data_IF_392679036674
#
_entry.id   IF_392679036674
#
_cell.length_a   1.000
_cell.length_b   1.000
_cell.length_c   1.000
_cell.angle_alpha   90.00
_cell.angle_beta   90.00
_cell.angle_gamma   90.00
#
_symmetry.space_group_name_H-M   'P 1'
#
loop_
_entity.id
_entity.type
_entity.pdbx_description
1 polymer ?
#
# COMPACT_ATOMS: atom_id res chain seq x y z
N UNK A 1 4.39 -17.39 15.14
CA UNK A 1 5.06 -15.90 14.62
C UNK A 1 4.52 -15.32 13.74
N UNK A 2 4.38 -14.23 14.58
CA UNK A 2 3.31 -12.81 13.65
C UNK A 2 4.56 -12.32 12.99
N UNK A 3 3.73 -12.89 11.83
CA UNK A 3 3.54 -12.15 10.55
C UNK A 3 3.33 -10.77 10.93
N UNK A 4 4.07 -9.66 11.07
CA UNK A 4 3.84 -8.14 11.29
C UNK A 4 3.93 -7.83 10.17
N UNK A 5 2.04 -7.34 9.85
CA UNK A 5 1.48 -6.89 8.55
C UNK A 5 2.43 -5.70 8.62
N UNK A 6 3.19 -5.18 7.99
CA UNK A 6 4.13 -3.92 7.48
C UNK A 6 3.32 -3.50 6.53
N UNK A 7 2.01 -2.93 7.33
CA UNK A 7 0.96 -1.60 6.86
C UNK A 7 2.02 0.30 6.72
N UNK A 8 1.70 0.81 6.29
CA UNK A 8 2.12 1.67 5.61
C UNK A 8 0.76 2.99 5.23
N UNK A 9 0.71 3.82 5.39
CA UNK A 9 -0.22 4.72 4.91
C UNK A 9 -0.17 6.17 4.38
N UNK A 10 -0.62 6.68 3.20
CA UNK A 10 -0.30 8.28 2.99
C UNK A 10 -1.13 8.93 3.77
N UNK A 11 -0.55 10.48 3.33
CA UNK A 11 -1.48 11.74 4.36
C UNK A 11 -2.92 11.64 3.26
N UNK A 12 -4.05 11.45 4.08
CA UNK A 12 -5.35 12.14 3.24
C UNK A 12 -5.16 13.32 2.38
N UNK A 13 -5.95 13.21 0.93
CA UNK A 13 -5.90 14.32 0.29
C UNK A 13 -7.14 14.90 0.19
N UNK A 14 -7.88 15.88 0.54
CA UNK A 14 -9.13 16.20 0.51
C UNK A 14 -9.39 17.17 -0.67
N UNK A 15 -10.98 16.95 -1.64
CA UNK A 15 -11.29 18.10 -2.31
C UNK A 15 -10.63 17.42 -3.98
N UNK A 16 -10.09 16.43 -4.29
CA UNK A 16 -9.50 15.75 -5.26
C UNK A 16 -9.76 14.51 -5.59
N UNK A 17 -10.37 14.02 -6.96
CA UNK A 17 -10.75 13.01 -7.24
C UNK A 17 -9.47 12.54 -8.11
N UNK A 18 -8.28 13.26 -8.10
CA UNK A 18 -6.81 12.55 -8.32
C UNK A 18 -5.91 12.89 -7.49
N UNK A 19 -5.50 12.42 -6.78
CA UNK A 19 -4.80 12.78 -5.90
C UNK A 19 -3.23 12.46 -5.63
N UNK A 20 -2.14 13.46 -5.83
CA UNK A 20 -0.88 13.33 -6.25
C UNK A 20 -0.06 13.20 -4.56
N UNK A 21 0.28 12.36 -3.99
CA UNK A 21 0.83 11.68 -2.87
C UNK A 21 2.42 12.35 -3.24
N UNK A 22 3.16 12.02 -3.58
CA UNK A 22 4.25 12.39 -3.52
C UNK A 22 5.33 11.69 -2.28
N UNK A 23 4.62 10.70 -1.83
CA UNK A 23 5.30 10.52 -0.79
C UNK A 23 6.17 8.87 -0.93
N UNK A 24 7.40 8.23 -0.21
CA UNK A 24 8.10 7.39 -0.94
C UNK A 24 7.99 6.29 0.51
N UNK A 25 7.82 5.22 0.56
CA UNK A 25 7.59 4.03 1.76
C UNK A 25 8.88 3.08 1.22
N UNK A 26 9.52 2.86 2.07
CA UNK A 26 10.54 1.73 2.18
C UNK A 26 10.14 0.40 3.25
N UNK A 27 10.36 -0.74 2.42
CA UNK A 27 10.17 -1.95 2.56
C UNK A 27 11.60 -2.56 2.70
N UNK A 28 11.83 -3.23 3.60
CA UNK A 28 13.65 -4.20 3.86
C UNK A 28 12.73 -5.43 3.81
N UNK A 29 13.32 -6.01 2.49
CA UNK A 29 12.67 -8.07 2.56
C UNK A 29 13.88 -8.68 2.88
N UNK A 30 13.66 -9.94 3.53
CA UNK A 30 14.76 -10.83 4.18
C UNK A 30 15.59 -11.35 2.72
N UNK A 31 17.13 -11.33 3.13
CA UNK A 31 18.20 -11.61 2.30
C UNK A 31 18.03 -12.82 1.36
N UNK A 32 17.21 -13.77 1.53
CA UNK A 32 16.98 -15.18 1.42
C UNK A 32 16.09 -15.52 0.29
N UNK A 33 14.71 -14.03 0.32
CA UNK A 33 13.47 -14.66 -0.07
C UNK A 33 13.41 -14.33 -2.07
N UNK A 34 12.87 -14.81 -2.39
CA UNK A 34 12.90 -14.52 -3.63
C UNK A 34 11.79 -13.55 -3.78
N UNK A 35 11.88 -12.34 -4.86
CA UNK A 35 10.65 -11.46 -4.90
C UNK A 35 9.73 -12.30 -5.15
N UNK A 36 9.75 -13.33 -5.79
CA UNK A 36 8.20 -13.69 -6.39
C UNK A 36 7.33 -14.34 -5.20
N UNK A 37 8.14 -14.38 -3.88
CA UNK A 37 7.60 -14.85 -2.93
C UNK A 37 6.31 -13.79 -2.02
N UNK A 38 6.78 -11.94 -3.06
CA UNK A 38 5.82 -11.05 -2.12
C UNK A 38 5.09 -10.26 -3.04
N UNK A 39 4.31 -9.93 -2.51
CA UNK A 39 3.16 -8.95 -2.88
C UNK A 39 2.80 -7.66 -2.10
N UNK A 40 2.68 -6.46 -2.88
CA UNK A 40 2.48 -5.19 -2.22
C UNK A 40 0.90 -4.66 -2.95
N UNK A 41 0.20 -4.86 -1.45
CA UNK A 41 -1.41 -4.47 -1.23
C UNK A 41 -1.46 -3.34 -1.23
N UNK A 42 -2.46 -2.57 -2.61
CA UNK A 42 -2.67 -1.06 -2.41
C UNK A 42 -3.98 -1.24 -1.82
N UNK A 43 -4.24 0.04 -1.10
CA UNK A 43 -6.13 0.01 -0.68
C UNK A 43 -6.12 1.58 -0.76
N UNK A 44 -7.30 2.10 -1.98
CA UNK A 44 -7.23 3.17 -1.79
C UNK A 44 -8.84 3.57 -0.90
N UNK A 45 -8.93 4.91 -0.14
CA UNK A 45 -10.03 4.55 0.57
C UNK A 45 -9.98 6.06 0.89
N UNK A 46 -11.50 6.39 0.78
CA UNK A 46 -12.17 7.73 1.11
C UNK A 46 -12.12 8.07 2.80
N UNK A 47 -11.64 8.78 3.11
CA UNK A 47 -11.58 9.27 4.40
C UNK A 47 -12.51 10.15 4.65
N UNK A 48 -13.55 9.98 6.22
CA UNK A 48 -14.27 10.48 6.44
C UNK A 48 -14.24 11.14 7.75
N UNK A 49 -13.96 11.98 8.74
CA UNK A 49 -14.36 12.29 10.02
C UNK A 49 -15.19 11.66 10.87
N UNK A 50 -15.06 10.91 11.55
CA UNK A 50 -15.94 10.74 12.43
C UNK A 50 -17.26 9.30 11.80
N UNK A 51 -16.07 8.37 10.92
CA UNK A 51 -16.39 7.08 10.09
C UNK A 51 -15.66 6.35 9.92
N UNK A 52 -16.08 5.48 9.55
CA UNK A 52 -15.06 4.36 8.91
C UNK A 52 -14.66 4.72 7.57
N UNK A 53 -13.00 4.92 7.47
CA UNK A 53 -12.22 4.63 5.84
C UNK A 53 -13.57 3.68 5.23
N UNK A 54 -13.60 4.12 4.08
CA UNK A 54 -14.70 3.27 2.76
C UNK A 54 -13.75 2.94 1.77
N UNK A 55 -13.42 1.64 1.50
CA UNK A 55 -12.66 1.09 0.97
C UNK A 55 -13.02 1.62 -1.08
N UNK A 56 -12.35 2.46 -1.24
CA UNK A 56 -13.14 3.06 -2.98
C UNK A 56 -11.96 2.05 -4.06
N UNK A 57 -11.08 1.20 -3.96
CA UNK A 57 -10.21 -0.08 -4.59
C UNK A 57 -9.01 -0.52 -4.30
N UNK A 58 -8.91 -1.79 -4.45
CA UNK A 58 -7.80 -2.50 -3.75
C UNK A 58 -7.21 -3.28 -5.34
N UNK A 59 -5.51 -2.80 -4.98
CA UNK A 59 -5.02 -3.70 -6.15
C UNK A 59 -3.78 -4.29 -5.54
N UNK A 60 -3.21 -5.52 -6.20
CA UNK A 60 -2.10 -6.20 -5.63
C UNK A 60 -0.96 -6.11 -6.70
N UNK A 61 0.29 -6.22 -6.51
CA UNK A 61 1.04 -6.22 -7.11
C UNK A 61 2.02 -6.92 -7.22
N UNK A 62 2.46 -7.77 -7.79
CA UNK A 62 3.52 -9.17 -7.44
C UNK A 62 5.11 -8.36 -7.57
N UNK A 63 6.28 -8.23 -6.65
CA UNK A 63 6.91 -7.76 -6.70
C UNK A 63 8.07 -8.36 -7.80
N UNK A 64 7.67 -9.32 -8.52
CA UNK A 64 8.42 -10.24 -9.49
C UNK A 64 8.41 -9.15 -11.35
N UNK A 65 6.75 -8.90 -10.99
CA UNK A 65 5.95 -8.05 -12.07
C UNK A 65 6.95 -6.97 -12.22
N UNK A 66 7.20 -6.34 -11.00
CA UNK A 66 7.63 -4.94 -10.62
C UNK A 66 9.45 -4.73 -10.56
N UNK A 67 9.77 -5.62 -11.15
CA UNK A 67 11.49 -5.91 -11.18
C UNK A 67 11.95 -6.48 -12.46
N UNK A 68 11.03 -7.21 -13.27
CA UNK A 68 10.85 -7.17 -14.80
C UNK A 68 11.06 -5.94 -15.43
#
# INVERSE_FOLDING_TARGET
MSDRKRRVATKSKSGTTSPMFNESFVFYLSNRSDPDWYELHFSVKDYCFGRSDHLISSTVLTLSQALD
#
